data_IF_775640081134
#
_entry.id   IF_775640081134
#
_cell.length_a   1.000
_cell.length_b   1.000
_cell.length_c   1.000
_cell.angle_alpha   90.00
_cell.angle_beta   90.00
_cell.angle_gamma   90.00
#
_symmetry.space_group_name_H-M   'P 1'
#
loop_
_entity.id
_entity.type
_entity.pdbx_description
1 polymer ?
#
# COMPACT_ATOMS: atom_id res chain seq x y z
N UNK A 1 21.09 -34.97 -39.07
CA UNK A 1 21.38 -34.23 -39.01
C UNK A 1 20.00 -33.44 -38.56
N UNK A 2 20.28 -33.39 -36.71
CA UNK A 2 18.85 -32.96 -35.82
C UNK A 2 19.07 -31.89 -35.06
N UNK A 3 18.51 -30.70 -35.91
CA UNK A 3 18.27 -29.36 -35.39
C UNK A 3 17.95 -29.28 -34.15
N UNK A 4 18.26 -29.09 -33.02
CA UNK A 4 17.70 -29.08 -31.20
C UNK A 4 17.69 -27.66 -31.32
N UNK A 5 16.17 -27.08 -31.64
CA UNK A 5 15.91 -25.84 -31.33
C UNK A 5 15.74 -25.32 -30.09
N UNK A 6 16.79 -24.95 -29.30
CA UNK A 6 16.80 -24.32 -28.17
C UNK A 6 16.31 -23.17 -27.74
N UNK A 7 14.85 -23.25 -27.28
CA UNK A 7 13.71 -22.53 -26.42
C UNK A 7 14.26 -21.89 -25.50
N UNK A 8 15.02 -20.35 -25.71
CA UNK A 8 15.10 -19.57 -24.70
C UNK A 8 13.86 -19.16 -23.54
N UNK A 9 13.61 -19.64 -22.59
CA UNK A 9 12.33 -19.20 -21.70
C UNK A 9 12.90 -17.81 -21.26
N UNK A 10 13.06 -16.77 -21.72
CA UNK A 10 13.41 -15.62 -20.89
C UNK A 10 12.58 -15.30 -20.01
N UNK A 11 12.42 -15.88 -19.19
CA UNK A 11 11.87 -15.57 -17.60
C UNK A 11 12.38 -13.91 -17.33
N UNK A 12 11.11 -13.88 -17.17
CA UNK A 12 11.48 -12.05 -17.70
C UNK A 12 10.90 -12.07 -16.34
N UNK A 13 12.13 -11.97 -14.89
CA UNK A 13 11.89 -11.51 -13.73
C UNK A 13 11.64 -10.05 -13.17
N UNK A 14 10.47 -9.77 -13.13
CA UNK A 14 10.33 -7.97 -12.92
C UNK A 14 10.65 -7.76 -11.21
N UNK A 15 11.86 -7.22 -11.59
CA UNK A 15 12.35 -6.56 -10.64
C UNK A 15 11.80 -5.65 -10.34
N UNK A 16 11.27 -5.09 -8.60
CA UNK A 16 10.20 -3.82 -8.55
C UNK A 16 10.97 -3.11 -8.79
N UNK A 17 10.70 -1.97 -9.23
CA UNK A 17 11.72 -0.42 -9.72
C UNK A 17 11.96 -0.08 -8.31
N UNK A 18 13.46 0.54 -8.82
CA UNK A 18 13.94 0.73 -7.46
C UNK A 18 13.11 2.45 -6.80
N UNK A 19 12.77 3.36 -7.86
CA UNK A 19 11.92 4.20 -7.17
C UNK A 19 10.95 3.77 -6.47
N UNK A 20 10.22 2.38 -6.90
CA UNK A 20 9.38 2.38 -6.04
C UNK A 20 9.65 1.53 -4.92
N UNK A 21 10.40 1.07 -4.51
CA UNK A 21 11.09 0.86 -3.67
C UNK A 21 11.97 1.75 -2.45
N UNK A 22 12.33 2.72 -2.96
CA UNK A 22 12.28 3.67 -2.32
C UNK A 22 11.68 4.49 -1.74
N UNK A 23 10.61 5.09 -2.23
CA UNK A 23 9.16 5.50 -1.69
C UNK A 23 8.71 4.96 -0.37
N UNK A 24 8.79 3.44 -0.89
CA UNK A 24 8.34 2.68 0.28
C UNK A 24 8.82 2.46 1.59
N UNK A 25 10.11 3.02 1.30
CA UNK A 25 11.29 3.50 3.10
C UNK A 25 10.69 4.67 3.03
N UNK A 26 10.13 5.61 3.11
CA UNK A 26 9.83 6.84 3.36
C UNK A 26 8.94 7.41 4.28
N UNK A 27 8.77 7.66 4.88
CA UNK A 27 7.87 8.72 6.30
C UNK A 27 7.02 9.37 5.44
N UNK A 28 5.93 9.43 5.90
CA UNK A 28 4.95 10.43 5.34
C UNK A 28 4.04 10.99 5.99
N UNK A 29 3.25 11.98 5.85
CA UNK A 29 2.01 12.32 6.51
C UNK A 29 1.07 12.09 4.96
N UNK A 30 -0.12 11.97 5.49
CA UNK A 30 -1.09 11.31 4.25
C UNK A 30 -2.30 12.36 4.63
N UNK A 31 -3.06 12.26 3.77
CA UNK A 31 -4.68 13.08 3.32
C UNK A 31 -5.32 11.85 2.38
N UNK A 32 -6.25 11.04 2.81
CA UNK A 32 -7.22 10.32 2.28
C UNK A 32 -8.92 11.41 2.18
N UNK A 33 -9.21 10.78 0.84
CA UNK A 33 -10.61 11.42 0.53
C UNK A 33 -11.12 9.80 0.13
N UNK A 34 -12.44 9.68 0.58
CA UNK A 34 -12.98 8.84 0.29
C UNK A 34 -14.69 9.03 -0.35
N UNK A 35 -14.80 9.06 -1.97
CA UNK A 35 -15.80 8.94 -1.98
C UNK A 35 -17.16 8.41 -2.03
N UNK A 36 -17.92 8.34 -1.62
CA UNK A 36 -19.09 6.73 -1.55
C UNK A 36 -19.98 7.22 -2.55
N UNK A 37 -19.96 5.41 -2.64
CA UNK A 37 -21.20 5.89 -3.75
C UNK A 37 -22.39 6.40 -4.11
N UNK A 38 -22.80 7.14 -2.84
CA UNK A 38 -23.95 7.72 -2.92
C UNK A 38 -23.22 9.53 -3.35
N UNK A 39 -22.25 9.26 -3.63
CA UNK A 39 -21.41 10.69 -3.31
C UNK A 39 -20.95 11.39 -2.22
N UNK A 40 -21.35 10.89 -1.32
CA UNK A 40 -21.17 11.64 0.42
C UNK A 40 -19.45 11.57 -0.06
N UNK A 41 -18.41 12.82 0.41
CA UNK A 41 -17.37 12.58 0.92
C UNK A 41 -16.65 12.33 2.66
N UNK A 42 -15.83 11.67 2.95
CA UNK A 42 -15.23 11.57 4.12
C UNK A 42 -13.98 11.76 3.43
N UNK A 43 -12.84 12.84 4.62
CA UNK A 43 -11.42 12.88 4.82
C UNK A 43 -11.47 12.69 5.96
N UNK A 44 -9.85 11.62 5.58
CA UNK A 44 -9.36 11.26 6.41
C UNK A 44 -7.45 12.49 6.59
N UNK A 45 -6.84 11.89 7.72
CA UNK A 45 -5.43 12.55 7.63
C UNK A 45 -4.75 11.69 8.65
N UNK A 46 -3.19 11.65 8.59
CA UNK A 46 -2.64 11.02 9.59
C UNK A 46 -0.67 10.48 8.89
N UNK A 47 -0.21 9.74 9.53
CA UNK A 47 1.36 9.49 9.41
C UNK A 47 1.32 7.82 8.80
N UNK A 48 2.40 7.70 7.92
CA UNK A 48 2.89 6.77 8.20
C UNK A 48 4.31 6.77 8.29
N UNK A 49 4.80 5.86 9.43
CA UNK A 49 5.92 6.33 9.70
C UNK A 49 6.52 4.64 10.02
N UNK A 50 8.14 4.51 9.49
CA UNK A 50 8.77 3.45 9.20
C UNK A 50 9.94 3.13 10.03
N UNK A 51 10.29 2.44 10.63
CA UNK A 51 11.54 2.08 10.82
C UNK A 51 12.21 0.59 10.59
N UNK A 52 13.03 0.16 11.37
CA UNK A 52 13.88 -1.33 10.27
C UNK A 52 12.69 -2.07 10.43
N UNK A 53 12.12 -2.41 11.67
CA UNK A 53 11.49 -3.77 11.28
C UNK A 53 9.98 -3.89 11.81
N UNK A 54 9.41 -1.84 12.14
CA UNK A 54 7.83 -2.03 12.08
C UNK A 54 7.66 -0.73 11.31
N UNK A 55 6.25 -1.12 10.57
CA UNK A 55 5.53 0.05 9.76
C UNK A 55 4.20 0.58 10.80
N UNK A 56 4.13 1.56 10.93
CA UNK A 56 3.14 2.36 11.63
C UNK A 56 2.21 3.08 11.06
N UNK A 57 1.27 2.95 10.79
CA UNK A 57 -0.15 3.86 10.39
C UNK A 57 -0.82 4.80 11.21
N UNK A 58 -0.69 6.05 11.79
CA UNK A 58 -1.67 6.59 12.36
C UNK A 58 -2.53 7.72 12.08
N UNK A 59 -3.71 7.28 12.07
CA UNK A 59 -5.19 8.52 11.88
C UNK A 59 -5.21 9.19 12.74
N UNK A 60 -5.25 10.58 12.58
CA UNK A 60 -5.31 11.62 13.82
C UNK A 60 -7.28 12.03 13.96
N UNK A 61 -7.76 12.18 12.50
CA UNK A 61 -9.04 12.72 11.77
C UNK A 61 -9.46 11.73 11.10
N UNK A 62 -10.80 11.25 11.06
CA UNK A 62 -12.05 12.06 11.88
C UNK A 62 -12.09 11.58 13.27
N UNK A 63 -11.24 9.97 13.32
CA UNK A 63 -11.08 9.13 14.47
C UNK A 63 -9.87 9.11 14.72
N UNK A 64 -9.23 9.02 16.49
CA UNK A 64 -7.76 8.89 16.33
C UNK A 64 -7.36 7.37 16.51
N UNK A 65 -6.85 6.81 15.46
CA UNK A 65 -6.34 5.24 15.72
C UNK A 65 -5.21 5.41 15.07
N UNK A 66 -4.23 4.31 15.41
CA UNK A 66 -3.25 3.57 15.06
C UNK A 66 -3.15 1.76 15.06
N UNK A 67 -1.92 1.73 13.61
CA UNK A 67 -2.19 0.62 13.04
C UNK A 67 -0.52 0.27 13.14
N UNK A 68 -0.37 -0.65 14.03
CA UNK A 68 1.24 -1.12 13.87
C UNK A 68 1.65 -2.37 13.43
N UNK A 69 2.11 -2.33 12.60
CA UNK A 69 2.69 -4.03 12.39
C UNK A 69 3.82 -3.98 13.13
N UNK A 70 4.17 -5.33 13.07
CA UNK A 70 5.07 -5.79 14.13
C UNK A 70 5.34 -7.73 13.90
N UNK A 71 6.36 -8.20 13.48
CA UNK A 71 6.12 -9.67 13.68
C UNK A 71 5.19 -10.49 12.94
N UNK A 72 4.92 -9.81 12.14
CA UNK A 72 3.53 -10.53 11.57
C UNK A 72 2.06 -10.25 11.96
N UNK A 73 1.94 -9.46 13.11
CA UNK A 73 1.06 -9.23 13.38
C UNK A 73 0.48 -7.75 13.10
N UNK A 74 -0.58 -7.10 13.48
CA UNK A 74 -0.85 -5.68 13.58
C UNK A 74 -1.93 -5.19 14.48
N UNK A 75 -1.18 -4.54 15.60
CA UNK A 75 -1.81 -4.06 16.68
C UNK A 75 -2.53 -2.94 16.10
N UNK A 76 -3.61 -2.76 16.13
CA UNK A 76 -5.03 -1.98 16.09
C UNK A 76 -5.20 -1.03 17.78
N UNK A 77 -5.11 0.03 17.41
CA UNK A 77 -5.28 0.93 18.91
C UNK A 77 -6.79 2.16 18.56
N UNK A 78 -7.54 2.37 18.94
CA UNK A 78 -8.63 3.17 19.37
C UNK A 78 -8.60 4.09 20.16
N UNK A 79 -8.07 4.96 19.86
CA UNK A 79 -8.06 5.78 21.15
C UNK A 79 -9.45 7.15 21.57
N UNK A 80 -10.49 7.00 20.83
CA UNK A 80 -11.31 7.46 21.25
C UNK A 80 -12.32 6.29 22.23
N UNK A 81 -12.34 4.93 22.07
CA UNK A 81 -12.94 3.96 22.38
C UNK A 81 -12.11 3.58 23.32
N UNK A 82 -10.58 3.70 23.19
CA UNK A 82 -9.83 2.90 24.55
C UNK A 82 -10.09 1.58 24.00
N UNK A 83 -9.79 0.85 23.10
CA UNK A 83 -9.63 -0.51 22.82
C UNK A 83 -8.43 -0.72 22.04
N UNK A 84 -8.24 -1.83 22.12
CA UNK A 84 -6.80 -2.65 21.47
C UNK A 84 -7.19 -3.98 20.86
N UNK A 85 -7.02 -4.37 19.66
CA UNK A 85 -6.70 -5.51 19.01
C UNK A 85 -5.94 -5.97 18.53
N UNK A 86 -5.44 -7.41 18.37
CA UNK A 86 -4.80 -7.88 17.26
C UNK A 86 -4.94 -8.72 16.17
N UNK A 87 -4.41 -8.45 14.98
CA UNK A 87 -4.60 -9.04 13.58
C UNK A 87 -3.86 -9.61 13.25
N UNK A 88 -3.78 -11.04 12.70
CA UNK A 88 -2.49 -11.67 11.97
C UNK A 88 -2.63 -11.08 10.70
N UNK A 89 -1.49 -10.64 10.30
CA UNK A 89 -1.18 -9.80 8.94
C UNK A 89 -2.15 -11.05 7.46
N UNK A 90 -1.63 -12.03 7.97
CA UNK A 90 -2.63 -13.27 7.06
C UNK A 90 -3.57 -13.40 6.17
N UNK A 91 -4.21 -12.72 7.96
CA UNK A 91 -6.21 -12.49 7.58
C UNK A 91 -6.32 -11.17 6.94
N UNK A 92 -5.76 -11.19 7.11
CA UNK A 92 -6.22 -9.44 6.05
C UNK A 92 -6.72 -9.22 5.02
N UNK A 93 -5.49 -9.82 4.19
CA UNK A 93 -6.12 -9.66 2.50
C UNK A 93 -6.56 -8.54 1.69
N UNK A 94 -5.35 -7.44 2.32
CA UNK A 94 -5.47 -6.09 2.01
C UNK A 94 -4.40 -5.77 1.19
N UNK A 95 -4.18 -5.55 -0.39
CA UNK A 95 -3.14 -5.50 -1.11
C UNK A 95 -2.59 -3.83 -0.90
N UNK A 96 -3.50 -3.06 -0.13
CA UNK A 96 -2.61 -1.76 0.56
C UNK A 96 -1.59 -2.16 1.44
N UNK A 97 -2.46 -2.67 2.37
CA UNK A 97 -1.66 -2.72 3.51
C UNK A 97 -0.22 -3.98 3.06
N UNK A 98 -0.55 -4.99 1.92
CA UNK A 98 1.00 -5.74 1.44
C UNK A 98 1.54 -4.55 0.66
N UNK A 99 0.95 -3.78 0.09
CA UNK A 99 2.33 -2.59 -0.31
C UNK A 99 2.51 -1.84 0.39
N UNK A 100 2.85 -1.36 1.87
CA UNK A 100 3.94 -0.92 2.85
C UNK A 100 3.96 -2.07 4.02
N UNK A 101 3.97 -3.10 3.57
CA UNK A 101 4.44 -3.95 4.06
C UNK A 101 5.42 -5.23 3.54
N UNK A 102 5.41 -4.93 1.94
CA UNK A 102 6.42 -5.80 1.13
C UNK A 102 7.98 -6.09 1.67
N UNK A 103 8.72 -5.01 2.02
CA UNK A 103 9.75 -4.87 2.23
C UNK A 103 10.09 -5.92 3.40
N UNK A 104 9.36 -5.51 4.87
CA UNK A 104 9.37 -5.96 5.67
C UNK A 104 9.32 -7.27 5.57
N UNK A 105 8.26 -7.59 5.10
CA UNK A 105 7.21 -9.57 4.73
C UNK A 105 8.54 -9.74 3.71
N UNK A 106 9.06 -9.27 3.14
CA UNK A 106 9.94 -9.69 1.85
C UNK A 106 8.99 -10.21 1.04
N UNK A 107 7.35 -9.47 0.67
CA UNK A 107 6.08 -10.33 -0.39
C UNK A 107 6.61 -9.87 -1.59
N UNK A 108 6.77 -10.62 -3.03
CA UNK A 108 6.34 -10.39 -3.87
C UNK A 108 4.77 -10.13 -4.11
N UNK A 109 4.93 -8.73 -5.13
CA UNK A 109 3.87 -8.65 -5.19
C UNK A 109 3.79 -7.97 -7.04
N UNK A 110 2.31 -8.35 -7.36
CA UNK A 110 2.24 -8.37 -9.13
C UNK A 110 2.18 -6.50 -8.96
N UNK A 111 3.27 -5.64 -9.55
CA UNK A 111 3.44 -4.55 -9.71
C UNK A 111 3.79 -4.09 -11.23
N UNK A 112 3.30 -2.87 -11.91
CA UNK A 112 3.22 -2.96 -13.10
C UNK A 112 3.67 -1.36 -13.34
N UNK A 113 4.77 -0.52 -13.99
CA UNK A 113 4.87 0.91 -14.66
C UNK A 113 4.13 1.01 -16.10
N UNK A 114 3.06 1.71 -15.75
CA UNK A 114 2.11 1.82 -16.97
C UNK A 114 2.71 3.56 -17.14
N UNK A 115 3.43 3.71 -18.10
CA UNK A 115 3.62 5.42 -18.84
C UNK A 115 4.31 5.52 -17.69
N UNK A 116 3.64 7.03 -16.48
CA UNK A 116 4.14 7.57 -15.53
C UNK A 116 3.01 7.25 -14.06
N UNK A 117 2.73 5.93 -13.88
CA UNK A 117 2.09 5.49 -12.44
C UNK A 117 2.82 4.17 -12.59
N UNK A 118 2.31 3.53 -11.07
CA UNK A 118 2.38 2.06 -11.17
C UNK A 118 0.85 1.40 -10.91
N UNK A 119 0.95 0.21 -11.37
CA UNK A 119 -0.70 -0.62 -11.07
C UNK A 119 -0.07 -1.96 -10.43
N UNK A 120 -0.53 -1.93 -8.89
CA UNK A 120 -0.57 -3.43 -8.44
C UNK A 120 -2.33 -3.60 -8.18
N UNK A 121 -2.17 -5.13 -8.96
CA UNK A 121 -3.25 -5.85 -9.14
C UNK A 121 -3.02 -7.26 -8.46
N UNK A 122 -4.25 -7.07 -7.87
CA UNK A 122 -4.91 -8.39 -7.02
C UNK A 122 -6.15 -8.35 -7.70
N UNK A 123 -6.83 -10.32 -7.29
CA UNK A 123 -7.72 -10.35 -8.06
C UNK A 123 -8.96 -9.52 -8.16
N UNK A 124 -9.03 -8.52 -7.18
CA UNK A 124 -10.82 -7.93 -6.74
C UNK A 124 -10.54 -6.29 -6.58
N UNK A 125 -9.05 -6.37 -6.95
CA UNK A 125 -9.01 -4.54 -6.79
C UNK A 125 -7.59 -4.22 -7.18
N UNK A 126 -7.65 -3.10 -8.13
CA UNK A 126 -6.74 -2.19 -9.05
C UNK A 126 -6.39 -0.86 -8.07
N UNK A 127 -5.19 -0.78 -7.64
CA UNK A 127 -4.38 0.44 -7.11
C UNK A 127 -3.41 0.94 -8.09
N UNK A 128 -3.56 2.37 -8.59
CA UNK A 128 -3.01 2.87 -8.98
C UNK A 128 -1.97 3.67 -8.05
N UNK A 129 -0.66 3.60 -8.35
CA UNK A 129 0.13 4.61 -7.28
C UNK A 129 0.81 5.26 -7.94
N UNK A 130 1.06 6.46 -8.04
CA UNK A 130 1.81 7.49 -9.00
C UNK A 130 3.04 8.10 -8.03
N UNK A 131 4.31 8.15 -8.38
CA UNK A 131 5.53 8.98 -7.56
C UNK A 131 5.94 10.53 -8.17
N UNK A 132 6.42 10.81 -7.27
CA UNK A 132 7.10 11.93 -7.83
C UNK A 132 8.62 11.99 -7.09
N UNK A 133 9.15 13.20 -7.22
CA UNK A 133 10.84 13.25 -6.88
C UNK A 133 10.84 12.64 -5.66
N UNK A 134 9.90 12.54 -4.79
CA UNK A 134 10.04 12.86 -3.42
C UNK A 134 9.55 11.44 -2.79
N UNK A 135 9.24 10.74 -3.55
CA UNK A 135 8.08 9.13 -3.29
C UNK A 135 6.97 9.06 -3.30
N UNK A 136 6.00 8.60 -3.20
CA UNK A 136 4.58 8.53 -3.01
C UNK A 136 4.15 10.24 -3.23
N UNK A 137 3.22 10.23 -4.67
CA UNK A 137 2.85 11.53 -4.18
C UNK A 137 1.03 11.28 -4.07
N UNK A 138 0.60 9.93 -4.82
CA UNK A 138 -0.74 9.72 -4.64
C UNK A 138 -0.88 7.96 -4.76
N UNK A 139 -1.74 7.38 -3.75
CA UNK A 139 -2.24 6.04 -4.36
C UNK A 139 -3.93 6.21 -4.26
N UNK A 140 -4.76 5.64 -5.32
CA UNK A 140 -5.99 5.58 -5.60
C UNK A 140 -6.64 3.83 -6.26
N UNK A 141 -7.79 4.05 -5.83
CA UNK A 141 -8.41 2.55 -5.36
C UNK A 141 -10.10 2.87 -5.83
N UNK A 142 -10.35 1.86 -6.24
CA UNK A 142 -11.93 1.48 -5.69
C UNK A 142 -12.27 0.27 -5.05
N UNK A 143 -13.08 0.10 -4.18
CA UNK A 143 -13.40 -0.85 -2.99
C UNK A 143 -14.22 -1.40 -3.66
N UNK A 144 -14.55 -2.52 -2.77
CA UNK A 144 -15.54 -3.68 -3.21
C UNK A 144 -17.19 -3.08 -3.09
N UNK A 145 -16.89 -1.83 -2.63
CA UNK A 145 -18.21 -1.46 -2.31
C UNK A 145 -18.45 0.04 -3.40
N UNK A 146 -17.52 0.22 -4.20
CA UNK A 146 -18.01 0.95 -5.23
C UNK A 146 -17.33 2.68 -5.02
N UNK A 147 -16.63 2.26 -3.70
CA UNK A 147 -15.89 3.50 -3.19
C UNK A 147 -14.54 3.89 -3.61
N UNK A 148 -14.82 5.45 -4.18
CA UNK A 148 -13.35 5.96 -4.49
C UNK A 148 -12.37 6.18 -3.66
N UNK A 149 -11.55 5.89 -2.99
CA UNK A 149 -9.83 6.29 -2.67
C UNK A 149 -9.28 6.70 -3.17
N UNK A 150 -8.58 7.99 -2.48
CA UNK A 150 -7.53 8.52 -2.92
C UNK A 150 -6.29 9.38 -2.33
N UNK A 151 -5.65 8.71 -1.50
CA UNK A 151 -4.53 9.26 -0.78
C UNK A 151 -3.66 9.67 -1.11
N UNK A 152 -3.39 10.84 -0.83
CA UNK A 152 -2.08 12.06 -1.20
C UNK A 152 -1.03 12.20 -0.41
N UNK A 153 -0.21 11.87 -0.40
CA UNK A 153 1.19 11.99 0.38
C UNK A 153 2.49 12.97 0.68
N UNK A 154 2.54 13.49 1.46
CA UNK A 154 3.46 14.54 1.81
C UNK A 154 4.95 14.12 2.73
N UNK A 155 6.01 14.19 2.22
CA UNK A 155 7.38 14.16 2.88
C UNK A 155 7.43 14.14 4.16
N UNK A 156 8.09 13.55 5.19
CA UNK A 156 8.47 14.06 6.28
C UNK A 156 9.66 14.54 6.60
#
# INVERSE_FOLDING_TARGET
>A
MRNFLLFFLSLHVYAVDEELLNAIDQNYAFKEQIVFSNNIEQFSSGYLIRSENEVQIQINEPFKESYTYKDGYIKYIDYDLSTESFFDVKDLNNPIIDLFLMKVQKKALNIFKINNYYELASDDLKIRIKLNSYGFDKISYMDNFDNYHSISFFPQ
#
